data_IF_053946772695
#
_entry.id   IF_053946772695
#
_cell.length_a   1.000
_cell.length_b   1.000
_cell.length_c   1.000
_cell.angle_alpha   90.00
_cell.angle_beta   90.00
_cell.angle_gamma   90.00
#
_symmetry.space_group_name_H-M   'P 1'
#
loop_
_entity.id
_entity.type
_entity.pdbx_description
1 polymer ?
#
# COMPACT_ATOMS: atom_id res chain seq x y z
N UNK A 1 -64.46 -6.80 -57.28
CA UNK A 1 -63.20 -7.12 -56.15
C UNK A 1 -63.20 -6.93 -55.33
N UNK A 2 -63.36 -8.15 -53.73
CA UNK A 2 -63.50 -7.72 -52.76
C UNK A 2 -62.61 -7.34 -51.55
N UNK A 3 -62.54 -5.71 -51.01
CA UNK A 3 -61.54 -5.15 -50.38
C UNK A 3 -61.00 -5.89 -49.06
N UNK A 4 -62.32 -7.18 -48.89
CA UNK A 4 -61.66 -7.78 -47.55
C UNK A 4 -60.74 -9.26 -48.05
N UNK A 5 -60.39 -9.56 -48.66
CA UNK A 5 -59.50 -10.78 -49.33
C UNK A 5 -58.19 -9.93 -49.48
N UNK A 6 -57.71 -9.35 -50.53
CA UNK A 6 -56.51 -8.44 -50.75
C UNK A 6 -55.86 -8.25 -49.43
N UNK A 7 -56.78 -7.78 -47.95
CA UNK A 7 -56.47 -7.15 -47.15
C UNK A 7 -55.93 -8.35 -46.19
N UNK A 8 -56.58 -9.42 -46.57
CA UNK A 8 -56.12 -10.77 -45.55
C UNK A 8 -54.70 -11.86 -46.07
N UNK A 9 -54.41 -11.49 -47.75
CA UNK A 9 -53.58 -11.37 -48.63
C UNK A 9 -52.25 -11.06 -48.02
N UNK A 10 -52.43 -9.86 -48.00
CA UNK A 10 -51.24 -8.76 -47.87
C UNK A 10 -51.15 -9.06 -46.36
N UNK A 11 -51.83 -9.42 -44.99
CA UNK A 11 -51.37 -9.79 -43.83
C UNK A 11 -50.70 -11.08 -43.41
N UNK A 12 -51.31 -12.35 -44.14
CA UNK A 12 -50.70 -13.32 -44.83
C UNK A 12 -49.17 -13.51 -45.08
N UNK A 13 -49.07 -12.65 -45.76
CA UNK A 13 -48.09 -12.50 -46.80
C UNK A 13 -46.66 -11.66 -45.69
N UNK A 14 -47.19 -10.62 -44.82
CA UNK A 14 -46.05 -9.80 -44.18
C UNK A 14 -46.35 -11.14 -42.74
N UNK A 15 -46.62 -11.80 -41.97
CA UNK A 15 -46.60 -12.52 -41.46
C UNK A 15 -45.84 -13.43 -41.58
N UNK A 16 -46.09 -14.25 -42.99
CA UNK A 16 -44.75 -14.93 -43.41
C UNK A 16 -43.89 -14.53 -43.70
N UNK A 17 -43.22 -13.50 -43.90
CA UNK A 17 -41.96 -13.06 -44.09
C UNK A 17 -41.11 -12.68 -43.07
N UNK A 18 -42.31 -12.23 -41.50
CA UNK A 18 -42.03 -11.66 -40.27
C UNK A 18 -41.64 -13.16 -39.63
N UNK A 19 -42.12 -14.33 -39.90
CA UNK A 19 -41.79 -15.92 -39.36
C UNK A 19 -40.58 -16.41 -40.37
N UNK A 20 -40.23 -16.09 -41.57
CA UNK A 20 -39.26 -16.56 -42.53
C UNK A 20 -38.02 -15.90 -41.68
N UNK A 21 -38.27 -14.23 -41.36
CA UNK A 21 -37.03 -13.95 -41.21
C UNK A 21 -36.65 -13.89 -39.40
N UNK A 22 -37.30 -14.15 -38.86
CA UNK A 22 -37.15 -15.08 -37.32
C UNK A 22 -36.82 -16.33 -37.72
N UNK A 23 -35.92 -16.45 -38.47
CA UNK A 23 -35.27 -18.02 -38.16
C UNK A 23 -34.12 -17.49 -36.70
N UNK A 24 -34.46 -17.82 -35.46
CA UNK A 24 -33.91 -18.28 -34.71
C UNK A 24 -33.13 -19.15 -35.09
N UNK A 25 -31.86 -18.66 -34.90
CA UNK A 25 -30.35 -19.07 -35.26
C UNK A 25 -30.17 -19.90 -33.86
N UNK A 26 -30.56 -21.01 -33.46
CA UNK A 26 -30.26 -22.46 -32.90
C UNK A 26 -29.09 -22.53 -33.22
N UNK A 27 -28.16 -21.63 -32.40
CA UNK A 27 -26.88 -22.18 -32.57
C UNK A 27 -26.68 -23.28 -32.12
N UNK A 28 -26.15 -24.18 -33.07
CA UNK A 28 -25.85 -25.59 -32.48
C UNK A 28 -25.24 -25.67 -31.09
N UNK A 29 -25.63 -26.70 -30.16
CA UNK A 29 -25.00 -26.53 -28.77
C UNK A 29 -23.50 -27.03 -29.59
N UNK A 30 -22.93 -26.08 -28.80
CA UNK A 30 -21.03 -25.99 -28.47
C UNK A 30 -20.23 -26.93 -28.46
N UNK A 31 -20.02 -27.95 -29.15
CA UNK A 31 -19.00 -28.98 -28.84
C UNK A 31 -18.34 -28.91 -27.76
N UNK A 32 -17.84 -29.60 -26.65
CA UNK A 32 -16.93 -29.62 -25.67
C UNK A 32 -15.82 -29.03 -26.35
N UNK A 33 -14.83 -29.94 -27.20
CA UNK A 33 -13.53 -29.39 -28.07
C UNK A 33 -14.19 -28.09 -28.35
N UNK A 34 -15.21 -27.31 -28.88
CA UNK A 34 -15.14 -26.01 -29.29
C UNK A 34 -15.35 -24.96 -28.05
N UNK A 35 -15.70 -25.68 -27.00
CA UNK A 35 -15.65 -24.62 -25.44
C UNK A 35 -14.65 -24.83 -24.75
N UNK A 36 -13.24 -25.83 -24.82
CA UNK A 36 -12.48 -25.97 -24.71
C UNK A 36 -11.10 -24.79 -24.97
N UNK A 37 -11.39 -25.00 -26.45
CA UNK A 37 -10.47 -24.34 -27.28
C UNK A 37 -10.93 -22.87 -27.18
N UNK A 38 -12.41 -22.31 -27.19
CA UNK A 38 -12.77 -20.58 -26.78
C UNK A 38 -11.92 -20.68 -25.28
N UNK A 39 -12.41 -21.59 -24.00
CA UNK A 39 -11.91 -21.51 -22.99
C UNK A 39 -10.29 -21.07 -23.03
N UNK A 40 -9.74 -21.75 -23.43
CA UNK A 40 -7.95 -21.43 -23.98
C UNK A 40 -7.56 -20.25 -24.51
N UNK A 41 -8.55 -19.88 -25.14
CA UNK A 41 -8.01 -19.20 -25.56
C UNK A 41 -8.25 -17.69 -25.09
N UNK A 42 -9.49 -17.63 -24.39
CA UNK A 42 -9.42 -16.15 -23.71
C UNK A 42 -8.77 -16.72 -22.41
N UNK A 43 -8.39 -17.38 -21.72
CA UNK A 43 -7.11 -17.69 -20.97
C UNK A 43 -5.99 -16.92 -21.38
N UNK A 44 -5.64 -17.45 -22.60
CA UNK A 44 -4.16 -17.02 -23.59
C UNK A 44 -4.27 -15.32 -23.45
N UNK A 45 -5.76 -14.91 -23.86
CA UNK A 45 -6.03 -13.52 -24.03
C UNK A 45 -6.00 -12.61 -22.79
N UNK A 46 -6.21 -13.33 -21.59
CA UNK A 46 -6.46 -12.63 -20.56
C UNK A 46 -4.71 -12.44 -19.85
N UNK A 47 -3.97 -13.37 -19.52
CA UNK A 47 -2.85 -13.75 -19.54
C UNK A 47 -1.82 -12.96 -20.10
N UNK A 48 -1.68 -12.83 -21.90
CA UNK A 48 -1.35 -11.91 -22.53
C UNK A 48 -1.72 -10.15 -22.24
N UNK A 49 -2.49 -10.11 -21.57
CA UNK A 49 -2.75 -8.49 -21.40
C UNK A 49 -2.26 -8.27 -19.61
N UNK A 50 -2.03 -8.88 -19.14
CA UNK A 50 -1.77 -8.60 -17.64
C UNK A 50 -0.29 -7.51 -17.83
N UNK A 51 0.24 -6.83 -16.63
CA UNK A 51 1.16 -6.08 -16.52
C UNK A 51 2.47 -7.09 -16.66
N UNK A 52 3.58 -6.70 -17.74
CA UNK A 52 4.59 -7.50 -17.86
C UNK A 52 4.70 -8.90 -18.78
N UNK A 53 3.40 -9.30 -19.19
CA UNK A 53 3.20 -10.85 -20.08
C UNK A 53 3.99 -11.07 -21.07
N UNK A 54 4.96 -10.04 -21.70
CA UNK A 54 5.61 -10.48 -22.60
C UNK A 54 7.22 -9.91 -22.25
N UNK A 55 7.36 -10.23 -20.90
CA UNK A 55 8.50 -10.17 -20.47
C UNK A 55 9.20 -12.16 -21.18
N UNK A 56 10.15 -12.29 -21.14
CA UNK A 56 10.54 -13.73 -21.76
C UNK A 56 11.67 -13.58 -20.87
N UNK A 57 11.29 -14.53 -19.62
CA UNK A 57 12.31 -15.41 -18.77
C UNK A 57 13.49 -15.84 -18.81
N UNK A 58 14.30 -16.10 -18.63
CA UNK A 58 15.88 -16.90 -18.48
C UNK A 58 15.40 -18.31 -17.45
N UNK A 59 15.82 -19.43 -18.01
CA UNK A 59 15.80 -20.57 -16.91
C UNK A 59 16.23 -20.00 -15.59
N UNK A 60 17.03 -19.27 -15.31
CA UNK A 60 17.29 -18.89 -13.85
C UNK A 60 16.09 -18.17 -13.45
N UNK A 61 15.59 -17.45 -14.10
CA UNK A 61 14.26 -16.09 -13.55
C UNK A 61 13.35 -17.40 -13.71
N UNK A 62 13.04 -18.17 -13.98
CA UNK A 62 11.51 -19.16 -14.28
C UNK A 62 11.86 -19.87 -13.09
N UNK A 63 12.86 -20.30 -12.59
CA UNK A 63 13.61 -20.98 -11.51
C UNK A 63 13.10 -20.05 -10.00
N UNK A 64 13.46 -18.54 -10.23
CA UNK A 64 12.66 -17.87 -9.05
C UNK A 64 11.38 -17.83 -8.96
N UNK A 65 10.98 -17.20 -9.88
CA UNK A 65 9.38 -17.66 -10.36
C UNK A 65 8.28 -18.70 -9.65
N UNK A 66 9.15 -19.53 -10.16
CA UNK A 66 8.33 -20.94 -9.57
C UNK A 66 8.43 -21.14 -8.13
N UNK A 67 9.89 -20.36 -7.39
CA UNK A 67 9.54 -20.22 -5.83
C UNK A 67 8.79 -19.19 -5.18
N UNK A 68 8.68 -18.13 -5.85
CA UNK A 68 7.43 -17.59 -5.97
C UNK A 68 6.43 -17.81 -5.99
N UNK A 69 6.12 -18.06 -7.27
CA UNK A 69 4.54 -18.79 -7.17
C UNK A 69 3.85 -19.88 -6.78
N UNK A 70 4.50 -20.74 -6.38
CA UNK A 70 4.50 -21.83 -5.28
C UNK A 70 4.31 -20.92 -3.61
N UNK A 71 5.11 -19.87 -2.91
CA UNK A 71 5.16 -19.17 -1.81
C UNK A 71 3.43 -18.58 -2.12
N UNK A 72 3.53 -17.79 -3.06
CA UNK A 72 1.76 -17.00 -3.14
C UNK A 72 0.58 -18.35 -3.37
N UNK A 73 0.85 -19.43 -4.14
CA UNK A 73 -0.42 -20.33 -3.91
C UNK A 73 -0.53 -20.83 -2.25
N UNK A 74 0.53 -20.97 -1.61
CA UNK A 74 0.23 -21.51 -0.17
C UNK A 74 -0.23 -20.89 0.54
N UNK A 75 0.07 -19.47 0.08
CA UNK A 75 -0.40 -18.36 1.36
C UNK A 75 -2.41 -18.23 0.88
N UNK A 76 -2.41 -18.09 -0.51
CA UNK A 76 -3.83 -17.96 -0.74
C UNK A 76 -4.27 -19.45 -0.40
N UNK A 77 -3.70 -20.29 -0.93
CA UNK A 77 -4.59 -21.84 -0.56
C UNK A 77 -4.53 -22.24 1.03
N UNK A 78 -4.22 -22.08 1.97
CA UNK A 78 -3.47 -22.07 3.30
C UNK A 78 -4.77 -20.81 3.84
N UNK A 79 -5.02 -19.75 3.36
CA UNK A 79 -6.39 -19.11 3.64
C UNK A 79 -7.62 -19.93 3.53
N UNK A 80 -7.50 -20.43 1.89
CA UNK A 80 -9.02 -20.89 1.79
C UNK A 80 -9.69 -22.31 2.51
N UNK A 81 -8.31 -23.07 2.33
CA UNK A 81 -8.76 -24.30 2.60
C UNK A 81 -8.92 -24.55 4.49
N UNK A 82 -7.98 -23.53 5.12
CA UNK A 82 -7.64 -23.89 6.67
C UNK A 82 -8.69 -22.91 7.39
N UNK A 83 -9.14 -21.50 6.62
CA UNK A 83 -9.89 -20.40 6.86
C UNK A 83 -8.62 -19.37 7.64
N UNK A 84 -7.19 -19.69 7.20
CA UNK A 84 -6.41 -18.73 8.05
C UNK A 84 -6.95 -17.35 7.73
N UNK A 85 -6.21 -16.29 8.17
CA UNK A 85 -6.42 -14.29 7.86
C UNK A 85 -5.58 -15.11 6.54
N UNK A 86 -5.62 -14.18 5.40
CA UNK A 86 -5.71 -13.71 4.31
C UNK A 86 -5.26 -12.27 4.41
N UNK A 87 -4.25 -12.14 4.19
CA UNK A 87 -3.19 -10.71 4.85
C UNK A 87 -4.07 -9.67 4.03
N UNK A 88 -4.24 -9.34 2.63
CA UNK A 88 -4.48 -8.06 2.15
C UNK A 88 -5.57 -7.87 2.49
N UNK A 89 -6.84 -9.06 2.97
CA UNK A 89 -7.93 -8.55 3.23
C UNK A 89 -8.15 -7.91 4.23
N UNK A 90 -6.98 -7.71 5.33
CA UNK A 90 -7.40 -7.50 6.58
C UNK A 90 -6.47 -5.84 6.81
N UNK A 91 -6.89 -5.03 7.65
CA UNK A 91 -6.26 -3.80 8.18
C UNK A 91 -4.93 -4.15 8.09
N UNK A 92 -4.31 -3.09 7.47
CA UNK A 92 -2.68 -3.13 7.76
C UNK A 92 -1.58 -3.37 8.95
N UNK A 93 -2.77 -2.29 9.83
CA UNK A 93 -2.13 -2.81 11.15
C UNK A 93 -2.80 -3.88 11.84
N UNK A 94 -3.30 -5.04 11.67
CA UNK A 94 -3.30 -6.35 12.44
C UNK A 94 -2.84 -7.14 11.55
N UNK A 95 -2.43 -6.50 9.99
CA UNK A 95 -1.84 -7.91 9.17
C UNK A 95 0.00 -8.18 8.84
N UNK A 96 0.61 -6.54 9.59
CA UNK A 96 1.62 -6.07 9.29
C UNK A 96 2.66 -6.81 10.08
N UNK A 97 2.29 -7.96 10.90
CA UNK A 97 2.61 -8.91 11.93
C UNK A 97 3.59 -10.30 11.04
N UNK A 98 1.78 -10.55 10.36
CA UNK A 98 1.84 -11.73 9.75
C UNK A 98 2.35 -11.86 8.38
N UNK A 99 2.16 -10.52 7.57
CA UNK A 99 3.49 -9.93 6.27
C UNK A 99 5.12 -10.17 6.55
N UNK A 100 5.38 -9.23 7.98
CA UNK A 100 6.93 -9.47 8.19
C UNK A 100 7.08 -10.83 8.60
N UNK A 101 6.52 -11.62 9.13
CA UNK A 101 7.05 -13.19 9.42
C UNK A 101 6.87 -13.61 8.07
N UNK A 102 6.29 -13.49 6.76
CA UNK A 102 5.77 -14.55 6.39
C UNK A 102 7.34 -14.62 5.05
N UNK A 103 7.49 -15.61 4.75
CA UNK A 103 8.76 -15.99 3.66
C UNK A 103 8.48 -14.99 2.09
N UNK A 104 7.62 -14.98 1.63
CA UNK A 104 7.03 -14.22 0.54
C UNK A 104 7.32 -12.84 0.93
N UNK A 105 7.09 -12.28 2.08
CA UNK A 105 7.59 -11.23 1.77
C UNK A 105 9.27 -10.92 2.14
N UNK A 106 9.93 -12.06 2.70
CA UNK A 106 11.17 -11.90 2.63
C UNK A 106 11.87 -12.03 1.17
N UNK A 107 11.27 -12.25 0.48
CA UNK A 107 11.67 -12.60 -1.38
C UNK A 107 11.29 -11.45 -1.75
N UNK A 108 10.03 -10.95 -1.46
CA UNK A 108 10.09 -9.32 -2.27
C UNK A 108 10.79 -8.28 -1.60
N UNK A 109 11.48 -8.58 -0.46
CA UNK A 109 11.62 -7.44 0.10
C UNK A 109 13.50 -7.53 -0.24
N UNK A 110 13.94 -8.50 -0.69
CA UNK A 110 15.18 -8.64 -1.36
C UNK A 110 15.37 -8.05 -2.62
N UNK A 111 14.46 -7.88 -3.69
CA UNK A 111 13.92 -7.01 -4.86
C UNK A 111 14.37 -6.04 -4.93
N UNK A 112 15.20 -5.97 -5.46
CA UNK A 112 15.53 -4.33 -6.52
C UNK A 112 14.33 -4.00 -6.91
N UNK A 113 13.52 -2.85 -6.15
CA UNK A 113 12.28 -2.38 -6.63
C UNK A 113 12.56 -1.16 -7.46
N UNK A 114 13.17 -0.88 -8.23
CA UNK A 114 13.83 0.41 -8.72
C UNK A 114 13.84 1.43 -7.86
N UNK A 115 12.40 2.80 -8.19
CA UNK A 115 12.61 3.70 -7.57
C UNK A 115 11.18 4.03 -7.16
N UNK A 116 11.56 4.97 -5.60
CA UNK A 116 10.12 5.17 -5.39
C UNK A 116 9.40 6.62 -5.48
N UNK A 117 8.73 6.76 -6.58
CA UNK A 117 8.55 8.04 -7.40
C UNK A 117 7.07 8.68 -6.60
N UNK A 118 6.46 8.17 -6.06
CA UNK A 118 5.31 9.02 -4.87
C UNK A 118 5.83 8.59 -3.48
N UNK A 119 6.22 9.79 -2.89
CA UNK A 119 6.71 9.91 -1.21
C UNK A 119 6.22 11.18 -1.16
N UNK A 120 6.16 11.54 0.10
CA UNK A 120 5.45 13.06 0.74
C UNK A 120 7.07 12.75 1.97
N UNK A 121 7.68 14.04 1.70
CA UNK A 121 9.19 14.38 2.63
C UNK A 121 8.68 13.77 4.14
N UNK A 122 7.80 14.44 4.79
CA UNK A 122 7.61 14.36 5.84
C UNK A 122 7.28 12.84 6.70
N UNK A 123 7.16 12.15 5.13
CA UNK A 123 6.66 10.33 5.82
C UNK A 123 7.93 9.61 4.98
N UNK A 124 8.76 9.93 4.86
CA UNK A 124 9.96 8.94 4.59
C UNK A 124 11.03 8.16 5.08
N UNK A 125 11.27 8.69 6.52
CA UNK A 125 11.10 8.04 7.74
C UNK A 125 10.40 6.95 8.42
N UNK A 126 11.31 6.29 9.49
CA UNK A 126 10.46 5.73 10.32
C UNK A 126 10.27 6.88 11.92
N UNK A 127 9.19 6.38 12.47
CA UNK A 127 8.57 6.84 13.80
C UNK A 127 9.75 6.89 14.46
N UNK A 128 10.46 5.32 14.43
CA UNK A 128 11.45 5.06 15.59
C UNK A 128 12.86 5.99 15.10
N UNK A 129 13.54 6.75 13.83
CA UNK A 129 14.10 7.46 13.85
C UNK A 129 13.73 8.59 14.43
N UNK A 130 12.17 9.37 14.13
CA UNK A 130 12.23 10.35 14.79
C UNK A 130 12.20 11.12 16.53
N UNK A 131 11.95 9.76 17.41
CA UNK A 131 11.95 9.64 18.40
C UNK A 131 13.26 9.29 18.55
N UNK A 132 14.07 7.90 18.25
CA UNK A 132 15.42 7.53 19.14
C UNK A 132 16.68 9.43 18.35
N UNK A 133 16.17 9.02 17.12
CA UNK A 133 17.24 10.55 16.56
C UNK A 133 17.04 11.73 16.42
N UNK A 134 16.01 12.27 16.02
CA UNK A 134 15.44 13.50 15.57
C UNK A 134 15.12 14.52 17.33
N UNK A 135 14.60 13.41 17.95
CA UNK A 135 13.93 14.44 19.19
C UNK A 135 15.00 14.73 20.16
N UNK A 136 16.37 13.72 20.08
CA UNK A 136 17.39 13.75 20.89
C UNK A 136 18.37 14.31 20.08
N UNK A 137 18.20 15.54 19.52
CA UNK A 137 19.00 16.48 18.98
C UNK A 137 18.68 17.99 19.64
N UNK A 138 19.95 18.65 20.17
CA UNK A 138 20.14 19.68 20.71
C UNK A 138 19.27 20.51 20.24
N UNK A 139 18.34 21.71 20.73
CA UNK A 139 17.21 22.60 20.82
C UNK A 139 16.19 22.08 20.41
N UNK A 140 15.76 20.54 20.21
CA UNK A 140 14.32 20.65 20.19
C UNK A 140 13.38 20.74 21.34
N UNK A 141 12.86 21.55 21.04
CA UNK A 141 11.37 21.49 22.05
C UNK A 141 9.91 21.14 21.85
N UNK A 142 9.83 20.54 22.74
CA UNK A 142 8.04 20.29 23.18
C UNK A 142 7.08 21.25 23.28
N UNK A 143 5.72 21.06 23.29
CA UNK A 143 4.80 21.55 24.01
C UNK A 143 3.54 20.76 23.63
N UNK A 144 2.58 21.00 24.32
CA UNK A 144 1.51 19.95 24.37
C UNK A 144 0.33 21.19 24.11
N UNK A 145 -0.29 20.62 22.76
CA UNK A 145 -1.44 21.54 22.27
C UNK A 145 -2.25 20.57 21.57
N UNK A 146 -3.70 20.67 22.86
CA UNK A 146 -4.86 20.40 22.91
C UNK A 146 -5.02 18.68 22.48
N UNK A 147 -4.17 18.26 23.66
CA UNK A 147 -3.28 16.89 23.58
C UNK A 147 -2.54 15.93 22.48
N UNK A 148 -1.88 16.96 21.72
CA UNK A 148 -0.95 16.99 20.84
C UNK A 148 0.68 17.42 20.90
N UNK A 149 1.44 16.43 20.74
CA UNK A 149 2.83 16.40 20.80
C UNK A 149 3.09 17.56 19.65
N UNK A 150 3.91 18.44 19.85
CA UNK A 150 4.26 19.52 18.88
C UNK A 150 5.49 19.57 18.88
N UNK A 151 6.30 19.52 17.77
CA UNK A 151 7.97 19.77 18.28
C UNK A 151 8.36 20.95 17.29
N UNK A 152 9.61 21.65 17.72
CA UNK A 152 9.92 22.75 17.11
C UNK A 152 11.36 23.19 17.47
N UNK A 153 12.45 23.25 16.06
CA UNK A 153 13.71 23.54 16.86
C UNK A 153 13.87 25.41 16.92
N UNK A 154 14.08 25.61 18.36
CA UNK A 154 14.77 27.16 19.00
C UNK A 154 16.39 27.38 18.76
N UNK A 155 16.85 28.31 18.21
CA UNK A 155 18.02 28.47 18.43
C UNK A 155 18.46 28.69 19.77
N UNK A 156 17.68 29.50 20.38
CA UNK A 156 17.38 30.21 22.10
C UNK A 156 16.07 29.73 22.51
N UNK A 157 16.64 29.89 23.98
CA UNK A 157 15.11 29.48 24.38
C UNK A 157 14.27 30.82 24.20
N UNK A 158 12.70 29.95 23.66
CA UNK A 158 11.65 30.75 23.43
C UNK A 158 11.31 31.73 24.63
N UNK A 159 10.86 33.13 24.46
CA UNK A 159 10.48 33.70 26.04
C UNK A 159 9.04 33.37 26.21
N UNK A 160 8.46 33.61 25.58
CA UNK A 160 7.11 33.38 25.46
C UNK A 160 6.39 32.84 24.37
N UNK A 161 5.10 32.17 24.08
CA UNK A 161 5.01 31.90 23.13
C UNK A 161 3.12 31.13 23.27
N UNK A 162 2.52 30.99 22.28
CA UNK A 162 1.31 30.39 22.19
C UNK A 162 1.34 29.20 22.64
N UNK A 163 1.94 28.03 22.55
CA UNK A 163 2.84 26.84 23.56
C UNK A 163 3.91 27.21 24.89
N UNK A 164 3.59 26.77 26.10
CA UNK A 164 4.43 26.40 26.74
C UNK A 164 5.38 25.61 26.21
N UNK A 165 6.07 25.75 25.65
CA UNK A 165 7.70 25.15 24.86
C UNK A 165 8.93 24.59 26.27
N UNK A 166 8.58 23.22 26.45
CA UNK A 166 10.22 22.88 27.12
C UNK A 166 10.67 22.05 26.40
N UNK A 167 12.18 22.39 26.67
CA UNK A 167 13.57 21.22 25.64
C UNK A 167 13.11 20.06 26.20
N UNK A 168 13.01 19.20 24.94
CA UNK A 168 12.77 17.52 24.97
C UNK A 168 13.73 16.73 26.10
N UNK A 169 15.24 17.29 25.50
CA UNK A 169 16.07 16.53 26.68
C UNK A 169 16.26 17.01 27.95
N UNK A 170 15.72 18.20 28.62
CA UNK A 170 15.16 18.31 29.96
C UNK A 170 14.62 17.09 30.65
N UNK A 171 12.99 17.67 29.85
CA UNK A 171 11.47 16.69 30.22
C UNK A 171 11.87 15.14 30.02
N UNK A 172 13.18 14.98 29.40
CA UNK A 172 13.20 13.32 28.99
C UNK A 172 14.53 13.30 30.50
N UNK A 173 15.71 13.96 30.73
CA UNK A 173 16.32 14.02 32.08
C UNK A 173 15.60 13.57 33.16
N UNK A 174 14.43 14.39 33.29
CA UNK A 174 13.25 15.01 34.21
C UNK A 174 12.20 14.00 34.24
N UNK A 175 12.49 13.20 33.70
CA UNK A 175 11.33 11.82 33.78
C UNK A 175 11.80 10.70 35.00
N UNK A 176 11.34 10.55 35.37
CA UNK A 176 11.58 9.12 35.92
C UNK A 176 12.05 7.74 34.94
N UNK A 177 11.58 7.15 33.95
CA UNK A 177 11.90 6.82 32.89
C UNK A 177 11.41 7.12 31.42
N UNK A 178 13.00 7.11 31.23
CA UNK A 178 13.06 7.88 29.68
C UNK A 178 12.33 6.74 28.52
N UNK A 179 12.15 5.65 29.05
CA UNK A 179 11.45 4.91 27.93
C UNK A 179 9.98 4.84 27.48
N UNK A 180 9.53 4.81 28.82
CA UNK A 180 8.34 5.69 29.19
C UNK A 180 8.06 6.94 28.39
N UNK A 181 8.78 7.50 28.27
CA UNK A 181 8.91 9.04 27.74
C UNK A 181 9.12 8.74 26.30
N UNK A 182 9.89 7.97 25.95
CA UNK A 182 9.85 7.78 24.68
C UNK A 182 8.96 7.24 23.88
N UNK A 183 7.94 6.34 24.35
CA UNK A 183 7.18 5.71 23.99
C UNK A 183 5.57 6.69 23.91
N UNK A 184 5.84 7.12 25.18
CA UNK A 184 4.36 8.26 24.94
C UNK A 184 4.71 9.07 23.82
N UNK A 185 5.68 9.56 23.70
CA UNK A 185 6.37 10.61 22.53
C UNK A 185 4.89 9.90 21.11
N UNK A 186 5.95 8.49 20.83
CA UNK A 186 5.84 7.85 19.72
C UNK A 186 4.16 7.47 19.46
N UNK A 187 3.69 6.91 20.57
CA UNK A 187 2.40 6.80 20.61
C UNK A 187 1.33 8.08 19.96
N UNK A 188 1.79 8.65 20.48
CA UNK A 188 1.04 10.43 20.51
C UNK A 188 2.01 11.08 18.92
N UNK A 189 2.58 10.38 18.35
CA UNK A 189 2.94 10.54 16.96
C UNK A 189 2.38 9.48 15.54
N UNK A 190 2.05 8.23 16.73
CA UNK A 190 2.06 7.30 15.79
C UNK A 190 0.07 7.27 14.93
N UNK A 191 0.31 6.85 13.69
CA UNK A 191 -1.31 6.98 12.80
C UNK A 191 -1.96 4.79 13.40
N UNK A 192 -0.52 4.15 13.79
CA UNK A 192 -1.12 2.87 14.23
C UNK A 192 -2.14 2.83 15.17
N UNK A 193 -3.28 1.72 14.78
CA UNK A 193 -4.09 1.86 16.11
C UNK A 193 -3.97 0.08 16.01
N UNK A 194 -4.35 -0.34 17.60
CA UNK A 194 -4.19 -1.91 17.69
C UNK A 194 -6.14 -2.36 17.51
N UNK A 195 -7.30 -1.93 17.05
CA UNK A 195 -8.23 -1.68 16.39
C UNK A 195 -8.38 -0.26 15.49
N UNK A 196 -8.38 -0.43 14.44
CA UNK A 196 -8.89 0.90 13.67
C UNK A 196 -10.01 1.40 12.99
N UNK A 197 -11.20 0.10 13.32
CA UNK A 197 -12.58 -0.02 13.09
C UNK A 197 -12.98 1.18 14.41
N UNK A 198 -12.30 0.93 15.84
CA UNK A 198 -12.80 1.63 16.93
C UNK A 198 -12.01 3.10 16.95
N UNK A 199 -10.76 2.98 16.45
CA UNK A 199 -9.59 4.72 16.44
C UNK A 199 -10.58 5.68 15.27
N UNK A 200 -10.71 4.81 14.08
CA UNK A 200 -11.17 5.21 12.99
C UNK A 200 -12.46 5.44 12.13
N UNK A 201 -13.49 6.01 13.17
CA UNK A 201 -15.29 5.42 12.68
C UNK A 201 -15.36 6.49 11.61
N UNK A 202 -14.57 7.33 10.55
CA UNK A 202 -14.90 7.85 9.48
C UNK A 202 -13.69 7.96 8.56
N UNK A 203 -13.18 8.48 7.25
CA UNK A 203 -12.69 8.64 6.47
C UNK A 203 -12.09 9.48 7.12
N UNK A 204 -12.93 10.58 7.38
CA UNK A 204 -12.43 12.52 8.24
C UNK A 204 -11.54 12.09 9.45
N UNK A 205 -11.87 11.21 10.17
CA UNK A 205 -11.33 11.05 11.72
C UNK A 205 -9.82 10.45 10.91
N UNK A 206 -9.67 9.39 10.13
CA UNK A 206 -8.51 8.60 9.95
C UNK A 206 -7.98 10.60 9.12
N UNK A 207 -8.13 10.81 8.60
CA UNK A 207 -7.67 12.03 7.30
C UNK A 207 -7.47 13.15 8.71
N UNK A 208 -8.07 13.87 9.89
CA UNK A 208 -7.60 14.21 10.83
C UNK A 208 -6.29 14.12 11.44
N UNK A 209 -6.34 12.79 11.80
CA UNK A 209 -5.26 11.94 12.52
C UNK A 209 -4.13 11.80 11.93
N UNK A 210 -4.10 11.69 10.71
CA UNK A 210 -2.88 11.70 9.38
C UNK A 210 -2.37 13.16 9.01
N UNK A 211 -3.07 14.55 9.08
CA UNK A 211 -2.94 15.54 9.53
C UNK A 211 -1.91 16.18 10.77
N UNK A 212 -2.39 15.42 11.28
CA UNK A 212 -2.04 15.55 12.52
C UNK A 212 -0.69 15.83 12.96
N UNK A 213 -0.24 14.70 12.41
CA UNK A 213 1.17 13.82 12.43
C UNK A 213 2.38 14.73 11.99
N UNK A 214 1.78 15.32 10.71
CA UNK A 214 2.36 16.24 9.86
C UNK A 214 2.66 17.75 10.32
N UNK A 215 1.67 18.05 11.24
CA UNK A 215 1.82 19.54 11.64
C UNK A 215 2.26 19.71 13.26
N UNK A 216 2.58 17.96 13.58
CA UNK A 216 3.34 17.67 15.00
C UNK A 216 5.02 17.42 14.35
N UNK A 217 5.62 16.71 13.24
CA UNK A 217 7.08 17.39 13.19
C UNK A 217 7.42 17.58 12.09
N UNK A 218 6.87 18.60 11.56
CA UNK A 218 7.12 19.88 10.62
C UNK A 218 8.19 20.25 10.54
N UNK A 219 7.93 20.99 11.94
CA UNK A 219 8.84 22.22 12.46
C UNK A 219 10.20 21.40 12.92
N UNK A 220 10.04 20.06 13.18
CA UNK A 220 11.64 19.34 13.51
C UNK A 220 12.36 19.29 12.29
N UNK A 221 13.29 20.26 11.90
CA UNK A 221 14.05 20.49 10.79
C UNK A 221 15.21 19.74 11.21
N UNK A 222 15.42 18.72 10.16
CA UNK A 222 16.29 18.08 10.49
C UNK A 222 16.95 18.63 9.39
N UNK A 223 18.46 18.59 9.34
CA UNK A 223 19.47 18.99 8.26
C UNK A 223 19.29 18.11 7.08
N UNK A 224 19.12 18.64 5.94
CA UNK A 224 18.56 17.93 4.83
C UNK A 224 19.25 16.87 4.84
N UNK A 225 21.44 16.86 4.71
CA UNK A 225 21.86 15.91 4.53
C UNK A 225 21.78 14.77 5.97
N UNK A 226 21.43 14.76 7.00
CA UNK A 226 21.27 13.52 7.86
C UNK A 226 19.68 12.73 7.40
N UNK A 227 19.01 13.91 6.86
CA UNK A 227 17.66 12.83 6.33
C UNK A 227 17.98 12.34 5.30
N UNK A 228 18.95 12.64 4.19
CA UNK A 228 19.28 12.41 2.94
C UNK A 228 20.03 10.73 3.01
N UNK A 229 21.16 10.98 4.48
CA UNK A 229 21.88 9.63 4.57
C UNK A 229 21.12 9.05 5.29
N UNK A 230 20.08 8.83 5.91
CA UNK A 230 19.26 7.79 6.67
C UNK A 230 18.32 7.05 5.63
N UNK A 231 17.76 7.86 4.41
CA UNK A 231 17.16 8.03 3.39
C UNK A 231 18.49 6.40 2.51
N UNK A 232 19.40 6.58 2.83
CA UNK A 232 20.41 5.81 1.90
C UNK A 232 20.39 6.35 0.73
N UNK A 233 20.19 7.62 0.63
CA UNK A 233 20.49 8.61 -1.07
C UNK A 233 21.66 8.72 -0.67
N UNK A 234 22.24 9.36 0.68
CA UNK A 234 24.16 9.95 0.68
C UNK A 234 24.24 9.02 1.45
N UNK A 235 26.04 8.67 0.93
CA UNK A 235 26.46 7.83 1.55
C UNK A 235 26.72 8.90 3.28
N UNK A 236 26.84 7.87 4.59
CA UNK A 236 27.56 8.24 5.74
C UNK A 236 28.91 8.90 5.39
N UNK A 237 29.54 10.07 5.51
CA UNK A 237 30.53 10.60 5.41
C UNK A 237 31.34 9.56 5.61
N UNK A 238 32.31 9.21 4.46
CA UNK A 238 33.90 8.89 4.52
C UNK A 238 33.77 8.15 3.85
N UNK A 239 33.19 6.82 3.32
CA UNK A 239 34.22 5.91 2.70
C UNK A 239 32.81 5.63 1.20
N UNK A 240 33.81 5.49 -0.04
CA UNK A 240 32.80 5.67 -1.30
C UNK A 240 32.46 3.93 -1.39
N UNK A 241 31.09 3.35 -1.45
CA UNK A 241 31.40 2.33 -1.68
C UNK A 241 31.05 1.92 -3.15
N UNK A 242 33.28 1.33 -2.92
CA UNK A 242 33.27 0.28 -4.08
C UNK A 242 32.43 -0.83 -4.21
N UNK A 243 31.57 -0.35 -4.87
CA UNK A 243 30.61 -1.16 -5.56
C UNK A 243 31.82 -2.08 -6.09
N UNK A 244 32.12 -3.78 -5.67
CA UNK A 244 32.98 -4.37 -6.30
C UNK A 244 31.98 -5.44 -7.02
N UNK A 245 32.03 -4.72 -8.38
CA UNK A 245 31.38 -6.20 -9.78
C UNK A 245 32.37 -6.90 -9.53
N UNK A 246 31.83 -7.94 -9.12
CA UNK A 246 32.36 -9.59 -9.00
C UNK A 246 31.68 -10.21 -10.61
N UNK A 247 32.51 -9.71 -11.65
CA UNK A 247 32.12 -11.17 -12.73
C UNK A 247 31.48 -12.11 -12.42
#
# INVERSE_FOLDING_TARGET
MNPLFTSRLLLLTVVLNFISKSAFSLSLPMTSSEYLKIRSQLIDENESRRLGSHLVLSSSELFVNNIFMKEKKTLIESSRLNKTVFFPTESFYKSKRLIDESYLFELIHKMPKGAALHTHDLSMVSLDWIIHNATYRENVYMCIWKQSYLFKVFKTQPLETDCHWKLVSKERQNSKDVEAFDMALRNNLSLVSADPFLSFQDNQAAWLRFGRYFRQVICIKVEARTFLVQLNVLPESGKPKTVKVTD
#
